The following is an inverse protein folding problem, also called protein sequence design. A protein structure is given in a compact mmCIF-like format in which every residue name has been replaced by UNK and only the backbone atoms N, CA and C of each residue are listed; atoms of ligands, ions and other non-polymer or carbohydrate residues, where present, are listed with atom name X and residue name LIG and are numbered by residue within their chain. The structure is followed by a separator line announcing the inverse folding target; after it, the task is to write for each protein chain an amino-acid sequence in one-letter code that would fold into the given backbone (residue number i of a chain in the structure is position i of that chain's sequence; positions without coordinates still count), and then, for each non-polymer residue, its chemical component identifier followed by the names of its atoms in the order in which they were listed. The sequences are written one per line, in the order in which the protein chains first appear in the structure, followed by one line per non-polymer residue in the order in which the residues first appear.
data_IF_913622851595
#
_entry.id   IF_913622851595
#
_cell.length_a   1.000
_cell.length_b   1.000
_cell.length_c   1.000
_cell.angle_alpha   90.00
_cell.angle_beta   90.00
_cell.angle_gamma   90.00
#
_symmetry.space_group_name_H-M   'P 1'
#
loop_
_entity.id
_entity.type
_entity.pdbx_description
1 polymer ?
#
# COMPACT_ATOMS: atom_id res chain seq x y z
N UNK A 1 13.29 -12.38 0.97
CA UNK A 1 11.88 -12.88 1.10
C UNK A 1 11.60 -11.36 0.95
N UNK A 2 10.99 -10.99 -0.39
CA UNK A 2 10.58 -9.64 -0.15
C UNK A 2 9.80 -9.24 0.85
N UNK A 3 9.72 -8.50 1.47
CA UNK A 3 8.70 -8.03 2.76
C UNK A 3 7.18 -7.35 2.42
N UNK A 4 6.79 -7.46 1.18
CA UNK A 4 5.73 -7.51 0.76
C UNK A 4 6.14 -7.84 -0.56
N UNK A 5 4.49 -8.07 -1.47
CA UNK A 5 3.94 -8.87 -2.69
C UNK A 5 3.49 -7.65 -3.81
N UNK A 6 3.36 -7.82 -5.24
CA UNK A 6 2.56 -6.99 -5.69
C UNK A 6 1.50 -7.67 -6.36
N UNK A 7 0.66 -7.55 -6.12
CA UNK A 7 -0.70 -8.13 -6.40
C UNK A 7 -1.01 -7.93 -7.75
N UNK A 8 -0.86 -6.86 -8.19
CA UNK A 8 -1.54 -6.15 -9.52
C UNK A 8 -0.01 -4.98 -10.33
N UNK A 9 0.11 -5.37 -11.03
CA UNK A 9 0.79 -4.37 -11.83
C UNK A 9 0.05 -4.02 -13.26
N UNK A 10 -0.69 -2.68 -13.37
CA UNK A 10 -0.81 -2.38 -14.57
C UNK A 10 -0.34 -0.97 -15.19
N UNK A 11 -0.99 -0.49 -16.33
CA UNK A 11 -0.23 0.73 -16.81
C UNK A 11 -0.23 1.48 -15.83
N UNK A 12 -1.62 2.31 -15.56
CA UNK A 12 -1.41 3.36 -14.60
C UNK A 12 -1.72 3.05 -13.30
N UNK A 13 -2.03 2.03 -12.59
CA UNK A 13 -1.98 1.63 -11.42
C UNK A 13 -1.21 0.20 -10.71
N UNK A 14 -1.31 0.17 -9.44
CA UNK A 14 -0.64 -1.11 -8.61
C UNK A 14 -0.83 -1.41 -7.74
N UNK A 15 -0.92 -2.89 -7.05
CA UNK A 15 -1.62 -2.80 -6.09
C UNK A 15 -0.24 -3.93 -4.97
N UNK A 16 0.45 -3.58 -3.99
CA UNK A 16 0.98 -4.01 -3.22
C UNK A 16 0.38 -4.44 -1.80
N UNK A 17 0.89 -5.81 -1.48
CA UNK A 17 0.17 -5.99 0.04
C UNK A 17 1.24 -6.32 1.01
N UNK A 18 1.46 -6.47 2.01
CA UNK A 18 2.08 -7.56 2.83
C UNK A 18 1.04 -8.04 4.21
N UNK A 19 1.90 -8.62 4.84
CA UNK A 19 1.01 -9.39 6.01
C UNK A 19 -0.12 -8.39 6.92
N UNK A 20 0.26 -6.73 6.90
CA UNK A 20 -0.86 -5.79 7.59
C UNK A 20 -1.46 -4.71 6.77
N UNK A 21 -1.21 -4.73 5.19
CA UNK A 21 -1.72 -3.66 4.96
C UNK A 21 -1.68 -3.75 3.19
N UNK A 22 -2.29 -2.90 2.09
CA UNK A 22 -2.98 -2.77 1.13
C UNK A 22 -2.65 -1.43 0.21
N UNK A 23 -1.67 -1.32 -0.04
CA UNK A 23 -1.84 -0.11 -1.05
C UNK A 23 -2.02 -0.14 -2.64
N UNK A 24 -2.78 0.76 -2.92
CA UNK A 24 -2.96 1.20 -4.37
C UNK A 24 -2.12 2.50 -4.85
N UNK A 25 -1.24 2.08 -5.48
CA UNK A 25 -0.23 3.14 -6.07
C UNK A 25 -0.84 3.67 -7.59
N UNK A 26 -0.83 4.76 -7.75
CA UNK A 26 -1.29 5.66 -9.52
C UNK A 26 0.10 5.77 -9.93
N UNK A 27 0.79 5.54 -10.85
CA UNK A 27 2.02 6.28 -11.46
C UNK A 27 2.69 6.03 -10.15
N UNK A 28 3.00 5.45 -9.44
CA UNK A 28 3.80 5.65 -8.09
C UNK A 28 3.62 5.74 -7.06
N UNK A 29 2.39 6.88 -6.71
CA UNK A 29 2.05 7.66 -5.35
C UNK A 29 1.26 6.53 -5.35
N UNK A 30 0.68 6.54 -3.83
CA UNK A 30 0.38 6.04 -3.04
C UNK A 30 -1.62 7.00 -2.72
N UNK A 31 -1.97 6.23 -3.43
CA UNK A 31 -3.50 6.61 -3.67
C UNK A 31 -4.90 6.47 -1.99
N UNK A 32 -4.35 5.18 -2.29
CA UNK A 32 -5.20 4.74 -1.00
C UNK A 32 -4.68 3.06 -0.45
N UNK A 33 -4.72 2.73 0.55
CA UNK A 33 -4.57 1.89 1.45
C UNK A 33 -5.80 1.43 2.73
N UNK A 34 -5.49 0.21 2.57
CA UNK A 34 -6.32 -0.71 3.77
C UNK A 34 -5.19 -1.10 4.63
N UNK A 35 -5.81 -1.30 6.21
CA UNK A 35 -5.09 -2.14 6.86
C UNK A 35 -5.33 -3.14 7.98
N UNK A 36 -4.99 -3.88 8.48
CA UNK A 36 -5.66 -5.36 8.98
C UNK A 36 -6.72 -4.58 10.32
N UNK A 37 -5.98 -3.30 10.75
CA UNK A 37 -7.09 -2.94 12.00
C UNK A 37 -8.44 -2.08 11.48
N UNK A 38 -8.25 -1.00 11.03
CA UNK A 38 -9.39 -0.18 10.32
C UNK A 38 -9.92 -0.27 9.16
N UNK A 39 -9.40 -1.41 8.41
CA UNK A 39 -9.67 -2.18 6.85
C UNK A 39 -9.40 -0.86 5.81
N UNK A 40 -10.24 -0.24 5.20
CA UNK A 40 -9.91 0.60 4.23
C UNK A 40 -9.83 2.01 4.79
N UNK A 41 -8.52 2.94 4.61
CA UNK A 41 -8.72 4.21 4.91
C UNK A 41 -9.38 5.25 4.10
N UNK A 42 -9.70 6.23 4.05
CA UNK A 42 -9.76 7.53 3.46
C UNK A 42 -8.75 7.76 2.94
N UNK A 43 -9.28 8.08 1.43
CA UNK A 43 -9.07 8.60 0.43
C UNK A 43 -7.21 9.18 0.52
N UNK A 44 -6.22 9.28 0.30
CA UNK A 44 -5.19 9.55 0.66
C UNK A 44 -4.76 9.95 1.98
N UNK A 45 -5.41 9.43 2.90
CA UNK A 45 -4.90 9.03 4.57
C UNK A 45 -4.06 8.16 4.58
N UNK A 46 -2.98 8.32 3.90
CA UNK A 46 -1.62 7.57 4.91
C UNK A 46 -1.17 7.60 6.06
N UNK A 47 -1.65 8.65 6.92
CA UNK A 47 -1.06 8.46 8.30
C UNK A 47 -1.02 6.88 9.27
N UNK A 48 -1.65 6.18 8.68
CA UNK A 48 -1.78 4.67 9.54
C UNK A 48 -0.13 4.16 9.91
N UNK A 49 0.17 3.49 10.68
CA UNK A 49 1.54 2.98 10.89
C UNK A 49 1.50 1.84 10.19
N UNK A 50 0.66 1.52 9.97
CA UNK A 50 0.49 -0.01 9.07
C UNK A 50 0.97 0.23 7.39
N UNK A 51 0.00 1.30 7.17
CA UNK A 51 0.40 2.03 5.50
C UNK A 51 1.86 2.41 5.39
N UNK A 52 2.26 2.94 6.59
CA UNK A 52 3.58 4.24 6.63
C UNK A 52 4.88 2.41 6.37
N UNK A 53 4.10 2.15 7.17
CA UNK A 53 5.37 0.99 7.38
C UNK A 53 5.48 -0.26 5.66
N UNK A 54 4.65 0.08 5.25
CA UNK A 54 4.19 -0.63 3.92
C UNK A 54 4.71 0.23 2.54
N UNK A 55 4.60 1.54 3.06
CA UNK A 55 5.03 2.61 2.12
C UNK A 55 6.68 2.59 2.44
N UNK A 56 7.17 2.40 3.04
CA UNK A 56 8.55 2.29 3.74
C UNK A 56 9.24 1.02 3.18
N UNK A 57 8.65 0.12 2.80
CA UNK A 57 9.39 -1.00 2.42
C UNK A 57 9.30 -1.53 0.86
N UNK A 58 8.39 -0.05 0.18
CA UNK A 58 8.00 -0.24 -1.54
C UNK A 58 9.06 0.79 -2.04
N UNK A 59 9.22 1.96 -1.15
CA UNK A 59 10.56 2.83 -1.55
C UNK A 59 11.66 3.14 -1.08
N UNK A 60 12.19 2.30 0.09
CA UNK A 60 13.37 1.80 0.54
C UNK A 60 14.53 0.89 -0.61
#
# INVERSE_FOLDING_TARGET
MAEYRKIFEGTAYSIIEDEKASLVLLEGKPIAGSCIVHGNHDLYDMSCPYLEGLIKKVFS
#
